data_IF_272543542920
#
_entry.id   IF_272543542920
#
_cell.length_a   1.000
_cell.length_b   1.000
_cell.length_c   1.000
_cell.angle_alpha   90.00
_cell.angle_beta   90.00
_cell.angle_gamma   90.00
#
_symmetry.space_group_name_H-M   'P 1'
#
loop_
_entity.id
_entity.type
_entity.pdbx_description
1 polymer ?
#
# COMPACT_ATOMS: atom_id res chain seq x y z
N UNK A 1 0.53 17.72 -9.64
CA UNK A 1 0.11 18.06 -9.32
C UNK A 1 0.00 17.58 -7.20
N UNK A 2 0.02 17.93 -6.29
CA UNK A 2 -0.01 16.90 -4.98
C UNK A 2 -1.17 17.87 -3.94
N UNK A 3 -2.35 17.08 -4.38
CA UNK A 3 -3.59 17.29 -3.49
C UNK A 3 -3.44 16.80 -2.11
N UNK A 4 -3.66 17.21 -1.43
CA UNK A 4 -3.83 17.41 0.16
C UNK A 4 -5.26 16.90 0.67
N UNK A 5 -5.81 15.52 0.86
CA UNK A 5 -7.31 15.70 1.19
C UNK A 5 -7.39 15.28 2.65
N UNK A 6 -7.78 16.57 3.24
CA UNK A 6 -8.20 16.74 4.75
C UNK A 6 -9.82 16.26 4.69
N UNK A 7 -10.75 16.27 3.67
CA UNK A 7 -11.94 15.49 3.25
C UNK A 7 -12.03 15.21 1.68
N UNK A 8 -12.57 14.34 1.83
CA UNK A 8 -13.24 14.02 0.24
C UNK A 8 -14.39 14.53 0.03
N UNK A 9 -14.90 14.80 -1.43
CA UNK A 9 -16.79 15.71 -1.26
C UNK A 9 -16.53 14.77 -2.47
N UNK A 10 -18.23 14.28 -2.56
CA UNK A 10 -18.56 13.59 -3.82
C UNK A 10 -18.36 14.26 -5.40
N UNK A 11 -17.71 15.17 -5.92
CA UNK A 11 -17.68 15.83 -7.06
C UNK A 11 -16.20 15.93 -7.07
N UNK A 12 -15.10 15.43 -6.25
CA UNK A 12 -14.07 15.41 -6.36
C UNK A 12 -13.53 14.56 -7.81
N UNK A 13 -12.82 14.83 -8.67
CA UNK A 13 -12.32 13.89 -9.65
C UNK A 13 -10.52 13.60 -9.64
N UNK A 14 -10.60 12.71 -10.06
CA UNK A 14 -9.27 11.95 -9.82
C UNK A 14 -8.02 12.69 -10.94
N UNK A 15 -7.41 13.71 -11.14
CA UNK A 15 -6.27 13.80 -11.99
C UNK A 15 -5.65 12.79 -12.73
N UNK A 16 -4.87 12.92 -13.93
CA UNK A 16 -4.19 11.89 -13.91
C UNK A 16 -2.77 12.29 -13.51
N UNK A 17 -2.41 13.15 -12.84
CA UNK A 17 -1.15 13.71 -12.26
C UNK A 17 -1.46 13.93 -11.27
N UNK A 18 -2.18 13.82 -10.13
CA UNK A 18 -2.74 14.16 -8.69
C UNK A 18 -2.43 12.73 -7.90
N UNK A 19 -1.49 13.08 -6.50
CA UNK A 19 -1.37 12.61 -5.88
C UNK A 19 -1.96 13.19 -4.84
N UNK A 20 -2.43 11.69 -3.86
CA UNK A 20 -3.56 12.34 -2.76
C UNK A 20 -2.70 12.15 -1.76
N UNK A 21 -2.45 12.59 -0.59
CA UNK A 21 -2.02 12.68 0.76
C UNK A 21 -3.22 12.54 1.69
N UNK A 22 -2.99 11.81 2.51
CA UNK A 22 -3.48 10.90 3.52
C UNK A 22 -2.76 11.00 4.50
N UNK A 23 -3.18 11.93 5.45
CA UNK A 23 -2.12 11.60 6.51
C UNK A 23 -3.20 11.23 7.98
N UNK A 24 -2.49 9.95 8.53
CA UNK A 24 -3.65 9.81 9.29
C UNK A 24 -2.98 9.78 10.99
N UNK A 25 -3.70 10.62 11.82
CA UNK A 25 -3.35 10.96 13.27
C UNK A 25 -3.06 9.91 14.16
N UNK A 26 -2.04 10.07 15.02
CA UNK A 26 -2.10 9.58 16.31
C UNK A 26 -3.12 8.68 16.82
N UNK A 27 -3.96 9.74 17.39
CA UNK A 27 -5.09 9.24 17.70
C UNK A 27 -5.95 8.63 16.95
N UNK A 28 -6.31 8.85 15.78
CA UNK A 28 -7.02 7.85 14.48
C UNK A 28 -6.52 6.66 15.00
N UNK A 29 -5.02 6.51 14.88
CA UNK A 29 -4.76 5.36 14.93
C UNK A 29 -4.33 4.22 16.36
N UNK A 30 -4.52 5.27 17.64
CA UNK A 30 -4.82 4.68 18.93
C UNK A 30 -6.29 3.92 19.05
N UNK A 31 -7.15 4.65 18.64
CA UNK A 31 -8.77 4.79 18.43
C UNK A 31 -9.49 3.73 17.50
N UNK A 32 -8.31 3.28 16.49
CA UNK A 32 -8.65 2.22 15.65
C UNK A 32 -10.17 2.93 14.62
N UNK A 33 -9.94 4.49 14.39
CA UNK A 33 -10.99 5.68 13.53
C UNK A 33 -10.51 5.26 12.30
N UNK A 34 -11.28 3.94 11.58
CA UNK A 34 -11.24 4.44 10.16
C UNK A 34 -12.01 5.23 9.29
N UNK A 35 -12.85 5.53 9.60
CA UNK A 35 -14.26 6.81 9.36
C UNK A 35 -13.75 7.18 7.96
N UNK A 36 -12.48 8.32 8.15
CA UNK A 36 -12.59 9.37 7.11
C UNK A 36 -11.63 8.30 6.32
N UNK A 37 -10.62 7.06 6.03
CA UNK A 37 -10.31 6.33 5.32
C UNK A 37 -11.65 5.79 4.75
N UNK A 38 -12.50 5.07 5.04
CA UNK A 38 -12.86 4.20 4.77
C UNK A 38 -13.81 5.64 3.63
N UNK A 39 -14.34 6.03 3.89
CA UNK A 39 -14.86 7.57 2.96
C UNK A 39 -13.96 7.61 1.49
N UNK A 40 -12.22 7.22 2.12
CA UNK A 40 -11.11 7.94 0.95
C UNK A 40 -11.34 6.62 0.11
N UNK A 41 -11.09 5.22 0.70
CA UNK A 41 -11.29 4.03 -0.14
C UNK A 41 -12.14 3.75 -1.25
N UNK A 42 -13.10 4.71 -0.78
CA UNK A 42 -14.51 4.11 -1.39
C UNK A 42 -14.87 5.27 -2.61
N UNK A 43 -14.01 6.65 -2.61
CA UNK A 43 -13.74 7.42 -3.35
C UNK A 43 -12.72 6.84 -4.53
N UNK A 44 -11.86 6.38 -4.14
CA UNK A 44 -10.89 5.61 -4.84
C UNK A 44 -11.45 4.17 -5.51
N UNK A 45 -12.45 3.95 -4.95
CA UNK A 45 -12.87 2.54 -5.58
C UNK A 45 -13.53 3.38 -6.87
N UNK A 46 -14.66 4.35 -6.40
CA UNK A 46 -15.66 4.70 -7.58
C UNK A 46 -15.31 5.24 -8.92
N UNK A 47 -13.92 5.78 -8.62
CA UNK A 47 -12.78 6.25 -9.75
C UNK A 47 -11.81 5.16 -10.44
N UNK A 48 -11.71 3.68 -9.45
CA UNK A 48 -11.18 2.93 -10.69
C UNK A 48 -9.50 2.92 -11.13
N UNK A 49 -9.42 2.84 -12.72
CA UNK A 49 -8.30 2.84 -13.05
C UNK A 49 -7.54 4.27 -13.09
N UNK A 50 -8.29 5.46 -13.04
CA UNK A 50 -7.93 6.54 -12.58
C UNK A 50 -7.12 7.12 -11.02
N UNK A 51 -7.72 6.28 -9.77
CA UNK A 51 -6.77 6.10 -8.71
C UNK A 51 -5.96 5.02 -8.58
N UNK A 52 -5.38 4.22 -9.40
CA UNK A 52 -4.35 3.51 -9.45
C UNK A 52 -2.98 4.23 -8.85
N UNK A 53 -2.71 3.96 -7.74
CA UNK A 53 -0.86 4.30 -7.24
C UNK A 53 -1.17 6.10 -6.61
N UNK A 54 -2.36 6.56 -6.59
CA UNK A 54 -2.38 7.66 -6.10
C UNK A 54 -2.81 8.35 -4.58
N UNK A 55 -2.67 7.58 -4.03
CA UNK A 55 -2.73 7.53 -2.56
C UNK A 55 -1.61 6.97 -1.69
N UNK A 56 -1.48 8.28 -1.00
CA UNK A 56 0.21 8.34 -0.23
C UNK A 56 -0.63 8.25 1.28
N UNK A 57 -0.13 7.35 2.11
CA UNK A 57 -0.86 7.31 3.72
C UNK A 57 0.66 7.74 4.43
N UNK A 58 0.34 8.62 5.05
CA UNK A 58 1.43 8.96 5.89
C UNK A 58 0.85 8.98 7.74
N UNK A 59 1.84 9.13 8.70
CA UNK A 59 1.32 8.91 9.59
C UNK A 59 1.56 10.33 10.57
N UNK A 60 0.88 10.95 11.18
CA UNK A 60 1.43 12.13 11.66
C UNK A 60 1.17 12.22 13.68
N UNK A 61 1.95 12.69 14.59
CA UNK A 61 2.02 12.77 15.54
C UNK A 61 2.99 11.77 16.37
N UNK A 62 3.57 11.29 15.19
CA UNK A 62 4.88 10.42 16.05
C UNK A 62 6.06 10.70 15.63
N UNK A 63 6.79 12.11 15.77
CA UNK A 63 8.09 13.15 15.19
C UNK A 63 8.89 12.61 16.50
N UNK A 64 8.32 12.45 17.17
CA UNK A 64 9.19 11.98 18.55
C UNK A 64 9.81 10.64 18.74
N UNK A 65 9.53 9.61 17.91
CA UNK A 65 9.53 8.18 17.73
C UNK A 65 10.96 8.22 16.86
N UNK A 66 11.88 7.31 16.91
CA UNK A 66 12.83 7.74 16.30
C UNK A 66 12.67 6.51 15.21
N UNK A 67 12.47 5.44 15.52
CA UNK A 67 11.66 4.49 15.27
C UNK A 67 11.05 4.89 13.50
N UNK A 68 11.15 3.65 12.72
CA UNK A 68 10.38 4.05 11.15
C UNK A 68 8.49 3.39 11.40
N UNK A 69 8.27 4.28 10.76
CA UNK A 69 6.41 3.39 10.86
C UNK A 69 6.02 2.13 11.22
N UNK A 70 6.83 1.04 10.41
CA UNK A 70 6.90 -0.76 10.33
C UNK A 70 7.29 -1.02 11.67
N UNK A 71 8.07 0.00 12.27
CA UNK A 71 8.60 -0.66 13.81
C UNK A 71 8.28 -0.01 14.63
N UNK A 72 6.78 0.66 13.93
CA UNK A 72 5.57 0.94 15.66
C UNK A 72 4.55 0.17 16.06
N UNK A 73 4.72 -0.47 16.73
CA UNK A 73 3.49 -1.83 16.86
C UNK A 73 1.95 -1.36 16.65
N UNK A 74 1.77 -0.15 17.27
CA UNK A 74 0.05 0.68 17.01
C UNK A 74 -0.13 1.13 16.17
N UNK A 75 0.91 1.37 15.31
CA UNK A 75 1.22 1.57 13.44
C UNK A 75 0.57 0.34 12.81
N UNK A 76 1.80 -0.86 13.26
CA UNK A 76 1.34 -1.94 12.14
C UNK A 76 -0.06 -2.88 12.62
N UNK A 77 -0.62 -2.63 13.45
CA UNK A 77 -1.50 -3.02 13.97
C UNK A 77 -3.01 -2.47 13.50
N UNK A 78 -2.96 -1.06 13.54
CA UNK A 78 -3.66 -0.04 12.30
C UNK A 78 -3.66 -0.47 10.94
N UNK A 79 -2.38 -0.36 10.05
CA UNK A 79 -2.43 -1.14 9.00
C UNK A 79 -3.02 -2.18 8.28
N UNK A 80 -2.31 -3.18 9.44
CA UNK A 80 -3.13 -5.06 9.49
C UNK A 80 -4.98 -5.02 9.59
N UNK A 81 -5.51 -4.03 10.31
CA UNK A 81 -6.73 -3.78 10.15
C UNK A 81 -7.54 -3.18 9.23
N UNK A 82 -6.29 -1.94 8.53
CA UNK A 82 -6.92 -1.33 7.60
C UNK A 82 -7.14 -2.41 5.98
N UNK A 83 -6.00 -3.41 6.44
CA UNK A 83 -5.67 -3.87 4.90
C UNK A 83 -6.65 -5.29 5.05
N UNK A 84 -7.27 -6.17 5.58
CA UNK A 84 -8.61 -6.66 6.25
C UNK A 84 -9.84 -6.01 5.61
N UNK A 85 -9.82 -4.98 6.03
CA UNK A 85 -11.50 -3.82 5.65
C UNK A 85 -10.91 -3.43 4.00
N UNK A 86 -9.93 -3.14 4.04
CA UNK A 86 -10.27 -2.83 2.14
C UNK A 86 -8.62 -3.85 1.67
N UNK A 87 -8.69 -4.73 1.02
CA UNK A 87 -7.85 -5.87 0.54
C UNK A 87 -6.82 -5.21 -0.35
N UNK A 88 -8.28 -4.47 -1.06
CA UNK A 88 -7.58 -3.72 -2.32
C UNK A 88 -6.24 -2.57 -2.31
N UNK A 89 -6.29 -2.24 -0.49
CA UNK A 89 -5.42 -0.78 -0.56
C UNK A 89 -4.16 -0.72 -1.76
N UNK A 90 -3.49 -1.93 -1.94
CA UNK A 90 -2.21 -2.10 -2.44
C UNK A 90 -2.27 -1.64 -4.19
N UNK A 91 -3.94 -1.38 -4.52
CA UNK A 91 -3.81 -0.79 -5.95
C UNK A 91 -4.00 0.92 -5.86
N UNK A 92 -4.29 1.26 -4.78
CA UNK A 92 -4.70 2.73 -4.89
C UNK A 92 -3.05 3.46 -4.52
N UNK A 93 -2.01 2.90 -3.66
CA UNK A 93 -1.30 2.73 -2.78
C UNK A 93 0.00 3.83 -3.85
N UNK A 94 0.32 4.88 -4.28
CA UNK A 94 1.55 5.39 -4.66
C UNK A 94 2.69 4.72 -4.10
N UNK A 95 3.96 4.16 -5.48
CA UNK A 95 5.47 4.11 -4.91
C UNK A 95 6.03 5.32 -5.08
N UNK A 96 5.42 6.34 -4.73
CA UNK A 96 6.13 7.74 -4.61
C UNK A 96 7.10 7.79 -3.17
N UNK A 97 8.18 8.10 -3.25
CA UNK A 97 9.28 7.86 -2.34
C UNK A 97 9.31 6.60 -1.42
N UNK A 98 8.67 5.63 -1.65
CA UNK A 98 8.90 3.93 -1.69
C UNK A 98 7.73 3.85 -0.43
N UNK A 99 6.44 4.34 0.01
CA UNK A 99 5.34 4.87 0.65
C UNK A 99 4.25 3.31 0.45
N UNK A 100 4.46 2.77 -1.01
CA UNK A 100 3.79 1.78 -0.48
C UNK A 100 4.33 0.45 -0.08
N UNK A 101 5.79 0.31 0.05
CA UNK A 101 6.39 -0.10 0.58
C UNK A 101 7.12 -0.10 1.75
N UNK A 102 6.71 0.88 2.43
CA UNK A 102 6.70 1.13 3.74
C UNK A 102 5.30 0.63 4.85
N UNK A 103 4.03 1.04 4.11
CA UNK A 103 2.69 0.23 4.17
C UNK A 103 2.79 -1.23 4.09
N UNK A 104 3.85 -2.53 3.43
CA UNK A 104 3.95 -3.33 2.89
C UNK A 104 4.67 -4.01 4.07
N UNK A 105 5.77 -3.22 4.59
CA UNK A 105 6.57 -3.47 5.81
C UNK A 105 5.49 -3.63 6.88
N UNK A 106 4.77 -3.05 7.37
CA UNK A 106 3.80 -3.15 8.50
C UNK A 106 2.98 -3.89 8.63
N UNK A 107 2.77 -4.91 7.20
CA UNK A 107 1.87 -6.39 7.30
C UNK A 107 3.07 -7.62 7.40
N UNK A 108 4.36 -7.21 7.44
CA UNK A 108 5.48 -8.70 6.88
C UNK A 108 5.51 -8.45 8.52
N UNK A 109 5.64 -9.85 8.85
CA UNK A 109 6.84 -10.19 9.79
C UNK A 109 8.31 -9.89 9.58
N UNK A 110 8.60 -9.00 10.39
CA UNK A 110 10.21 -8.28 10.09
C UNK A 110 10.66 -8.86 11.42
N UNK A 111 12.11 -9.61 11.11
CA UNK A 111 12.58 -9.78 12.37
C UNK A 111 13.58 -8.09 12.54
N UNK A 112 14.30 -7.72 13.25
CA UNK A 112 15.29 -6.80 13.52
C UNK A 112 16.79 -7.42 13.44
N UNK A 113 17.40 -7.25 12.42
CA UNK A 113 19.29 -8.02 13.09
C UNK A 113 19.74 -6.96 13.42
N UNK A 114 20.07 -7.06 14.68
CA UNK A 114 21.25 -5.96 15.33
C UNK A 114 22.65 -6.24 14.67
N UNK A 115 23.33 -5.50 13.61
CA UNK A 115 24.34 -5.73 12.88
C UNK A 115 25.35 -5.15 13.79
N UNK A 116 25.78 -5.45 14.90
CA UNK A 116 26.83 -5.05 15.84
C UNK A 116 28.67 -4.97 14.70
N UNK A 117 28.25 -3.77 13.90
CA UNK A 117 29.39 -3.33 13.27
C UNK A 117 29.61 -1.73 13.57
N UNK A 118 30.84 -1.53 13.68
CA UNK A 118 31.22 0.17 14.38
C UNK A 118 29.96 1.54 13.78
N UNK A 119 29.60 0.79 12.87
CA UNK A 119 28.16 1.68 12.20
C UNK A 119 27.05 1.71 12.47
N UNK A 120 26.19 2.37 13.51
CA UNK A 120 24.94 2.27 14.09
C UNK A 120 23.80 1.90 13.00
N UNK A 121 24.39 1.57 12.14
CA UNK A 121 22.94 0.68 10.92
C UNK A 121 22.01 -0.57 11.20
N UNK A 122 20.63 -0.26 11.65
CA UNK A 122 20.24 -1.18 11.68
C UNK A 122 19.82 -2.08 10.74
N UNK A 123 19.40 -3.05 10.39
CA UNK A 123 19.05 -3.70 9.09
C UNK A 123 17.34 -4.24 9.95
N UNK A 124 16.39 -4.19 8.84
CA UNK A 124 15.29 -5.09 8.72
C UNK A 124 15.69 -6.37 8.03
N UNK A 125 15.51 -7.51 8.77
CA UNK A 125 14.97 -8.69 7.57
C UNK A 125 14.21 -9.28 7.48
N UNK A 126 13.45 -9.47 6.17
CA UNK A 126 11.76 -9.52 6.28
C UNK A 126 12.45 -11.11 6.13
N UNK A 127 11.64 -11.99 6.80
CA UNK A 127 11.37 -13.60 6.55
C UNK A 127 10.21 -13.90 5.27
N UNK A 128 10.77 -13.91 4.15
CA UNK A 128 10.23 -14.06 3.22
C UNK A 128 9.36 -15.83 3.23
N UNK A 129 9.45 -16.54 3.72
CA UNK A 129 9.14 -17.72 4.08
C UNK A 129 7.92 -17.35 5.01
N UNK A 130 7.66 -17.07 6.00
CA UNK A 130 6.84 -16.73 6.90
C UNK A 130 5.89 -15.51 6.27
N UNK A 131 6.87 -15.22 5.95
CA UNK A 131 5.62 -13.88 4.52
C UNK A 131 4.30 -14.18 3.35
N UNK A 132 5.24 -15.76 3.37
CA UNK A 132 4.95 -16.41 1.69
C UNK A 132 3.41 -16.20 1.30
N UNK A 133 1.88 -16.56 2.39
CA UNK A 133 0.80 -16.79 2.48
C UNK A 133 0.18 -14.86 2.35
N UNK A 134 0.84 -14.08 2.71
CA UNK A 134 0.61 -12.75 3.22
C UNK A 134 0.90 -11.79 1.44
N UNK A 135 2.32 -12.32 0.98
CA UNK A 135 2.30 -12.00 -0.13
C UNK A 135 1.43 -12.16 -1.53
N UNK A 136 1.26 -13.73 -1.17
CA UNK A 136 0.51 -13.95 -2.37
C UNK A 136 -1.20 -13.54 -2.11
N UNK A 137 -1.78 -13.34 -0.73
CA UNK A 137 -2.79 -12.59 -0.75
C UNK A 137 -3.21 -10.74 -1.18
N UNK A 138 -1.44 -10.82 -0.64
CA UNK A 138 -1.69 -8.91 -1.45
C UNK A 138 -1.75 -8.76 -3.44
N UNK A 139 -0.91 -9.54 -3.37
CA UNK A 139 -0.82 -10.44 -4.69
C UNK A 139 -2.22 -10.19 -5.49
N UNK A 140 -3.00 -11.60 -5.04
CA UNK A 140 -4.42 -11.60 -5.48
C UNK A 140 -5.59 -10.90 -5.17
N UNK A 141 -5.49 -10.04 -4.25
CA UNK A 141 -6.03 -9.16 -4.20
C UNK A 141 -6.21 -7.69 -4.94
N UNK A 142 -4.68 -7.76 -5.58
CA UNK A 142 -4.50 -6.57 -6.40
C UNK A 142 -5.01 -6.64 -7.61
N UNK A 143 -4.37 -7.88 -7.97
CA UNK A 143 -5.04 -8.58 -9.21
C UNK A 143 -6.26 -8.51 -9.03
N UNK A 144 -7.04 -9.18 -8.38
CA UNK A 144 -8.45 -9.66 -8.92
C UNK A 144 -9.40 -7.97 -8.48
N UNK A 145 -8.56 -6.92 -7.87
CA UNK A 145 -9.21 -5.42 -8.32
C UNK A 145 -8.92 -5.09 -9.65
N UNK A 146 -8.22 -5.05 -10.19
CA UNK A 146 -7.57 -4.74 -11.17
C UNK A 146 -7.98 -5.62 -12.24
N UNK A 147 -8.73 -6.65 -12.24
CA UNK A 147 -9.56 -7.19 -13.07
C UNK A 147 -10.74 -7.29 -12.96
N UNK A 148 -11.33 -6.32 -11.76
CA UNK A 148 -12.80 -6.02 -11.72
C UNK A 148 -13.16 -4.64 -12.19
N UNK A 149 -11.90 -4.43 -13.05
CA UNK A 149 -12.02 -2.64 -13.15
C UNK A 149 -11.42 -2.92 -15.17
N UNK A 150 -11.36 -3.74 -15.65
CA UNK A 150 -10.81 -4.11 -16.63
C UNK A 150 -9.21 -3.52 -16.65
N UNK A 151 -8.39 -3.09 -15.87
CA UNK A 151 -6.96 -2.56 -15.64
C UNK A 151 -5.86 -4.02 -16.07
N UNK A 152 -5.65 -3.96 -17.46
CA UNK A 152 -4.51 -4.12 -17.41
C UNK A 152 -3.21 -3.82 -18.18
N UNK A 153 -2.91 -3.02 -17.85
CA UNK A 153 -2.40 -1.64 -17.96
C UNK A 153 -0.95 -1.80 -17.73
N UNK A 154 0.46 -1.84 -18.28
CA UNK A 154 1.75 -1.70 -18.11
C UNK A 154 2.11 -1.21 -16.75
N UNK A 155 1.59 0.30 -16.40
CA UNK A 155 1.18 1.04 -14.85
C UNK A 155 0.56 -0.05 -13.91
N UNK A 156 -0.33 -0.65 -13.94
CA UNK A 156 -0.48 -1.35 -13.25
C UNK A 156 0.34 -2.57 -12.77
N UNK A 157 0.84 -3.34 -13.98
CA UNK A 157 1.89 -4.26 -13.63
C UNK A 157 3.53 -3.63 -12.72
N UNK A 158 3.58 -2.86 -13.10
CA UNK A 158 4.59 -1.79 -12.71
C UNK A 158 4.50 -1.59 -11.63
N UNK A 159 3.31 -0.88 -10.86
CA UNK A 159 2.51 -0.89 -9.63
C UNK A 159 2.66 -2.29 -8.55
N UNK A 160 2.39 -2.92 -9.23
CA UNK A 160 2.77 -4.75 -8.50
C UNK A 160 3.76 -4.58 -8.56
N UNK A 161 4.90 -4.49 -9.27
CA UNK A 161 5.68 -4.84 -9.10
C UNK A 161 7.13 -3.59 -8.39
N UNK A 162 6.42 -2.79 -7.96
CA UNK A 162 7.23 -1.97 -6.52
C UNK A 162 6.96 -1.67 -5.16
N UNK A 163 5.31 -2.75 -5.02
CA UNK A 163 5.07 -3.20 -3.51
C UNK A 163 5.97 -4.53 -3.95
N UNK A 164 7.19 -4.47 -2.80
CA UNK A 164 8.38 -4.90 -2.66
C UNK A 164 8.04 -6.73 -2.65
N UNK A 165 9.53 -7.32 -3.37
CA UNK A 165 9.34 -8.73 -3.30
C UNK A 165 8.20 -9.83 -4.02
N UNK A 166 7.54 -9.55 -4.69
CA UNK A 166 6.56 -9.75 -6.06
C UNK A 166 7.61 -9.70 -7.14
N UNK A 167 8.07 -10.95 -6.93
CA UNK A 167 9.04 -11.50 -8.28
C UNK A 167 8.45 -11.17 -9.75
N UNK A 168 9.79 -10.60 -10.32
CA UNK A 168 9.21 -10.41 -11.57
C UNK A 168 8.55 -11.40 -12.90
N UNK A 169 9.00 -12.55 -12.68
CA UNK A 169 8.20 -13.89 -13.08
C UNK A 169 6.64 -14.07 -12.43
N UNK A 170 5.94 -13.42 -11.10
CA UNK A 170 4.66 -13.18 -10.81
C UNK A 170 3.85 -12.69 -12.19
N UNK A 171 4.77 -11.10 -11.86
CA UNK A 171 4.00 -10.32 -12.86
C UNK A 171 4.16 -10.82 -14.71
N UNK A 172 4.98 -11.56 -14.82
CA UNK A 172 4.77 -12.34 -16.44
C UNK A 172 3.47 -13.35 -16.41
N UNK A 173 3.25 -13.87 -14.79
CA UNK A 173 1.74 -14.68 -15.15
C UNK A 173 0.67 -13.74 -15.31
N UNK A 174 0.35 -12.86 -14.92
CA UNK A 174 -0.48 -11.78 -15.31
C UNK A 174 -0.53 -11.32 -16.83
N UNK A 175 0.73 -11.22 -17.64
CA UNK A 175 0.50 -10.90 -19.24
C UNK A 175 0.14 -12.24 -19.71
N UNK A 176 0.39 -13.30 -19.17
CA UNK A 176 -0.20 -14.48 -19.98
C UNK A 176 -1.54 -14.54 -19.66
N UNK A 177 -1.85 -14.25 -18.65
CA UNK A 177 -3.84 -14.06 -18.49
C UNK A 177 -4.24 -13.28 -19.70
N UNK A 178 -3.28 -12.00 -19.78
CA UNK A 178 -4.01 -10.71 -20.65
C UNK A 178 -4.65 -11.71 -22.21
N UNK A 179 -3.17 -12.73 -22.58
CA UNK A 179 -3.22 -13.53 -24.02
C UNK A 179 -4.64 -14.44 -24.18
N UNK A 180 -5.05 -14.74 -22.63
CA UNK A 180 -6.01 -16.00 -22.80
C UNK A 180 -7.42 -15.00 -23.19
N UNK A 181 -7.66 -14.23 -22.86
CA UNK A 181 -8.70 -13.64 -22.97
C UNK A 181 -9.23 -12.49 -23.77
N UNK A 182 -8.42 -12.76 -25.02
CA UNK A 182 -8.43 -11.93 -25.93
C UNK A 182 -8.13 -12.67 -27.38
N UNK A 183 -8.82 -14.07 -26.91
CA UNK A 183 -8.96 -15.15 -28.36
C UNK A 183 -10.94 -15.49 -27.88
#
# INVERSE_FOLDING_TARGET
>A
MIKILNKITKNQTIEANSLFFYSIDKEEVKKKDFKRLDDAIKFFETAGVDARGKLIITFSGYMDNPLEIYQIDEIRDYVKELYQKHSNLFYFLSDYITTNQYIWLCLCNIQETRTLSNSSIKASEINIGENFFLINSVYDSFVNYADSIFDYSYESSLLLSSIGFLDVDKVVFFRKAQRVTRL
#
